data_IF_975509787583
#
_entry.id   IF_975509787583
#
_cell.length_a   1.000
_cell.length_b   1.000
_cell.length_c   1.000
_cell.angle_alpha   90.00
_cell.angle_beta   90.00
_cell.angle_gamma   90.00
#
_symmetry.space_group_name_H-M   'P 1'
#
loop_
_entity.id
_entity.type
_entity.pdbx_description
1 polymer ?
#
# COMPACT_ATOMS: atom_id res chain seq x y z
N UNK A 1 -1.92 -6.09 6.44
CA UNK A 1 -0.90 -5.98 5.25
C UNK A 1 -1.74 -4.77 4.53
N UNK A 2 -0.61 -3.84 4.57
CA UNK A 2 -1.30 -2.72 3.40
C UNK A 2 -0.11 -2.82 2.20
N UNK A 3 -0.44 -2.37 1.45
CA UNK A 3 0.53 -1.64 0.17
C UNK A 3 0.66 -0.15 -0.30
N UNK A 4 1.24 0.32 0.21
CA UNK A 4 1.44 2.00 -0.01
C UNK A 4 2.27 2.21 -1.70
N UNK A 5 1.61 3.45 -1.92
CA UNK A 5 2.15 3.77 -3.36
C UNK A 5 3.28 4.64 -2.50
N UNK A 6 5.18 4.64 -2.95
CA UNK A 6 5.85 5.22 -2.40
C UNK A 6 6.33 6.96 -3.07
N UNK A 7 5.51 6.96 -4.18
CA UNK A 7 5.65 8.47 -4.42
C UNK A 7 4.01 8.99 -4.29
N UNK A 8 3.43 8.82 -4.60
CA UNK A 8 1.82 9.40 -3.70
C UNK A 8 1.73 9.01 -2.38
N UNK A 9 2.60 8.30 -1.54
CA UNK A 9 1.89 7.99 -0.31
C UNK A 9 0.34 7.48 -0.05
N UNK A 10 -0.19 6.82 -1.63
CA UNK A 10 -1.01 6.61 -1.33
C UNK A 10 -1.66 4.89 -0.86
N UNK A 11 -2.73 4.57 -0.39
CA UNK A 11 -3.18 3.35 0.56
C UNK A 11 -3.57 2.79 -1.09
N UNK A 12 -3.00 1.89 -1.72
CA UNK A 12 -3.41 1.20 -3.31
C UNK A 12 -4.18 -0.40 -3.28
N UNK A 13 -3.49 -0.57 -1.84
CA UNK A 13 -4.01 -2.23 -1.64
C UNK A 13 -3.84 -2.45 -0.15
N UNK A 14 -4.68 -3.42 -0.07
CA UNK A 14 -4.36 -4.08 1.99
C UNK A 14 -5.08 -4.83 1.67
N UNK A 15 -5.12 -5.60 3.19
CA UNK A 15 -6.19 -6.74 3.80
C UNK A 15 -5.67 -7.02 5.15
N UNK A 16 -6.80 -6.92 5.73
CA UNK A 16 -7.23 -7.22 7.21
C UNK A 16 -7.67 -8.96 7.25
N UNK A 17 -6.59 -9.97 7.76
CA UNK A 17 -6.91 -11.17 8.56
C UNK A 17 -6.48 -11.80 9.72
N UNK A 18 -6.98 -12.28 10.12
CA UNK A 18 -7.02 -13.34 11.56
C UNK A 18 -5.36 -14.24 11.06
N UNK A 19 -4.76 -13.96 10.00
CA UNK A 19 -3.70 -15.02 9.27
C UNK A 19 -3.01 -13.75 8.68
N UNK A 20 -1.43 -13.87 9.00
CA UNK A 20 -0.35 -13.60 8.28
C UNK A 20 0.19 -14.48 7.56
N UNK A 21 0.10 -14.27 6.37
CA UNK A 21 0.48 -15.86 4.92
C UNK A 21 0.92 -15.11 4.01
N UNK A 22 1.44 -15.35 2.86
CA UNK A 22 1.71 -15.36 1.84
C UNK A 22 0.10 -15.15 0.93
N UNK A 23 -0.74 -16.15 0.95
CA UNK A 23 -2.07 -15.97 0.50
C UNK A 23 -2.78 -14.44 0.67
N UNK A 24 -2.55 -14.02 2.41
CA UNK A 24 -3.54 -12.69 2.29
C UNK A 24 -2.64 -11.45 1.93
N UNK A 25 -1.14 -11.84 1.77
CA UNK A 25 -0.03 -10.43 0.95
C UNK A 25 -0.66 -10.30 -0.04
N UNK A 26 -0.95 -11.68 -1.32
CA UNK A 26 -1.25 -11.51 -2.59
C UNK A 26 -2.33 -11.03 -2.93
N UNK A 27 -3.15 -11.05 -2.02
CA UNK A 27 -4.56 -10.21 -1.81
C UNK A 27 -4.55 -8.88 -1.99
N UNK A 28 -3.34 -8.31 -0.90
CA UNK A 28 -3.28 -7.22 -0.77
C UNK A 28 -2.06 -6.50 -2.54
N UNK A 29 -1.59 -7.20 -2.68
CA UNK A 29 -0.94 -6.86 -3.83
C UNK A 29 -1.78 -6.65 -5.23
N UNK A 30 -2.99 -8.25 -5.33
CA UNK A 30 -3.82 -7.51 -6.15
C UNK A 30 -4.90 -7.23 -6.49
N UNK A 31 -5.48 -6.39 -5.23
CA UNK A 31 -6.33 -5.06 -5.00
C UNK A 31 -5.25 -3.88 -5.53
N UNK A 32 -4.02 -3.75 -5.36
CA UNK A 32 -3.36 -2.47 -5.49
C UNK A 32 -3.32 -2.74 -7.34
N UNK A 33 -2.83 -4.04 -7.87
CA UNK A 33 -2.89 -3.86 -8.95
C UNK A 33 -4.03 -3.69 -10.12
N UNK A 34 -4.80 -4.21 -9.33
CA UNK A 34 -6.21 -3.71 -9.94
C UNK A 34 -6.75 -2.79 -10.04
N UNK A 35 -6.34 -1.74 -9.38
CA UNK A 35 -6.55 -0.49 -8.82
C UNK A 35 -5.39 0.52 -10.11
N UNK A 36 -4.71 0.49 -9.85
CA UNK A 36 -3.53 0.72 -10.61
C UNK A 36 -2.98 0.49 -12.25
N UNK A 37 -3.13 -0.66 -12.12
CA UNK A 37 -2.59 -1.25 -13.61
C UNK A 37 -4.44 -1.78 -14.06
N UNK A 38 -5.11 -1.67 -14.77
CA UNK A 38 -6.10 -2.00 -14.90
C UNK A 38 -5.63 -2.33 -16.56
N UNK A 39 -4.83 -2.09 -17.22
CA UNK A 39 -4.77 -2.46 -18.62
C UNK A 39 -3.33 -3.84 -17.82
N UNK A 40 -3.20 -4.61 -16.50
CA UNK A 40 -1.73 -5.37 -16.57
C UNK A 40 -0.61 -4.87 -16.14
N UNK A 41 -0.18 -5.43 -15.17
CA UNK A 41 1.27 -4.78 -14.61
C UNK A 41 2.34 -5.39 -15.65
N UNK A 42 1.95 -6.47 -16.14
CA UNK A 42 3.57 -6.64 -17.05
C UNK A 42 4.01 -5.69 -17.79
N UNK A 43 5.60 -5.41 -17.56
CA UNK A 43 6.09 -4.81 -18.40
C UNK A 43 6.00 -3.29 -17.90
N UNK A 44 5.22 -2.83 -16.99
CA UNK A 44 5.43 -1.49 -16.11
C UNK A 44 6.80 -0.83 -15.86
N UNK A 45 7.89 -2.31 -14.86
CA UNK A 45 8.65 -2.03 -14.22
C UNK A 45 8.47 -1.63 -12.63
N UNK A 46 7.24 -2.19 -12.29
CA UNK A 46 7.34 -2.55 -10.90
C UNK A 46 7.88 -2.89 -10.08
N UNK A 47 8.58 -2.11 -9.11
CA UNK A 47 8.73 -2.56 -7.34
C UNK A 47 8.37 -2.95 -6.82
N UNK A 48 8.42 -3.99 -6.03
CA UNK A 48 7.66 -4.33 -4.73
C UNK A 48 9.02 -4.34 -3.35
N UNK A 49 8.89 -3.08 -3.04
CA UNK A 49 9.70 -2.83 -1.29
C UNK A 49 8.86 -3.97 -0.45
N UNK A 50 9.62 -4.48 0.20
CA UNK A 50 9.33 -5.07 1.39
C UNK A 50 10.45 -5.73 2.34
N UNK A 51 9.95 -5.59 3.42
CA UNK A 51 10.71 -6.43 4.37
C UNK A 51 11.50 -7.96 4.23
N UNK A 52 12.35 -8.64 4.79
CA UNK A 52 12.68 -10.26 4.79
C UNK A 52 11.72 -10.98 5.63
N UNK A 53 10.59 -10.38 5.91
CA UNK A 53 9.23 -12.08 6.88
C UNK A 53 9.55 -12.84 5.80
N UNK A 54 9.35 -14.08 6.73
CA UNK A 54 8.36 -14.86 6.26
C UNK A 54 7.42 -15.07 4.79
N UNK A 55 6.85 -13.81 4.99
CA UNK A 55 5.36 -14.03 3.70
C UNK A 55 6.13 -13.41 2.25
N UNK A 56 6.81 -12.53 2.44
CA UNK A 56 7.72 -11.75 1.30
C UNK A 56 8.71 -13.08 0.42
N UNK A 57 9.15 -13.30 1.59
CA UNK A 57 10.33 -14.25 1.39
C UNK A 57 10.00 -16.02 0.50
N UNK A 58 8.39 -16.13 1.08
CA UNK A 58 8.12 -17.63 0.49
C UNK A 58 8.03 -17.83 -1.23
N UNK A 59 8.99 -18.78 -1.56
CA UNK A 59 8.69 -19.29 -3.01
C UNK A 59 7.50 -19.08 -3.63
N UNK A 60 6.36 -19.29 -3.00
CA UNK A 60 5.23 -19.23 -4.38
C UNK A 60 4.68 -17.41 -4.58
N UNK A 61 4.93 -16.82 -3.26
CA UNK A 61 4.82 -15.43 -3.27
C UNK A 61 6.21 -14.75 -4.55
N UNK A 62 6.79 -15.25 -4.44
CA UNK A 62 8.18 -14.41 -5.08
C UNK A 62 7.89 -14.94 -6.72
N UNK A 63 7.34 -16.27 -6.53
CA UNK A 63 7.75 -16.91 -8.25
C UNK A 63 6.11 -16.01 -8.30
N UNK A 64 5.24 -15.88 -7.94
CA UNK A 64 4.32 -14.68 -8.51
C UNK A 64 4.19 -13.17 -9.15
N UNK A 65 5.22 -12.71 -7.92
CA UNK A 65 5.89 -11.45 -8.21
C UNK A 65 6.54 -11.39 -9.71
N UNK A 66 7.65 -12.30 -9.82
CA UNK A 66 8.06 -12.90 -10.89
C UNK A 66 6.92 -13.00 -12.19
N UNK A 67 6.29 -13.93 -12.26
CA UNK A 67 5.17 -14.00 -13.35
C UNK A 67 4.55 -13.07 -13.78
N UNK A 68 4.14 -11.87 -12.76
CA UNK A 68 3.28 -10.40 -13.12
C UNK A 68 4.50 -9.76 -13.72
N UNK A 69 5.85 -10.07 -13.56
CA UNK A 69 7.53 -8.95 -13.95
C UNK A 69 7.06 -8.14 -12.63
N UNK A 70 6.90 -7.99 -11.65
CA UNK A 70 7.47 -7.51 -10.66
C UNK A 70 8.58 -7.61 -9.80
N UNK A 71 9.37 -6.67 -9.78
CA UNK A 71 10.56 -6.53 -9.39
C UNK A 71 10.33 -6.64 -7.76
N UNK A 72 11.18 -7.93 -6.93
CA UNK A 72 10.93 -7.60 -5.45
C UNK A 72 12.25 -7.00 -4.89
N UNK A 73 12.44 -6.01 -4.14
CA UNK A 73 13.14 -5.45 -3.69
C UNK A 73 13.57 -5.65 -1.97
N UNK A 74 14.07 -6.47 -1.26
CA UNK A 74 14.58 -6.63 -0.02
C UNK A 74 14.89 -5.65 1.00
N UNK A 75 14.55 -4.83 2.15
CA UNK A 75 15.21 -3.86 2.88
C UNK A 75 16.08 -4.64 3.65
N UNK A 76 17.61 -4.12 3.40
CA UNK A 76 18.30 -4.84 4.21
C UNK A 76 18.06 -4.10 5.50
N UNK A 77 18.62 -5.38 6.80
CA UNK A 77 18.38 -5.28 8.08
C UNK A 77 19.17 -4.15 8.73
N UNK A 78 19.61 -3.37 8.09
CA UNK A 78 21.02 -2.19 8.80
C UNK A 78 19.84 -0.95 7.99
N UNK A 79 18.92 -1.31 7.04
CA UNK A 79 18.12 0.28 6.64
C UNK A 79 16.63 0.45 7.33
N UNK A 80 16.49 0.82 8.39
CA UNK A 80 15.31 0.91 8.79
C UNK A 80 14.51 2.00 8.13
N UNK A 81 15.54 2.94 7.22
CA UNK A 81 14.68 3.79 6.55
C UNK A 81 13.43 2.95 5.12
N UNK A 82 13.84 2.48 4.92
CA UNK A 82 13.59 1.56 3.64
C UNK A 82 11.87 0.69 3.75
N UNK A 83 11.28 0.91 4.82
CA UNK A 83 10.28 0.91 5.39
C UNK A 83 9.58 1.62 6.39
N UNK A 84 10.12 2.82 6.88
CA UNK A 84 9.67 3.68 7.31
C UNK A 84 8.13 4.82 7.14
N UNK A 85 8.00 4.72 5.93
CA UNK A 85 6.71 4.96 5.38
C UNK A 85 5.56 4.12 6.06
N UNK A 86 5.79 2.69 5.59
CA UNK A 86 4.80 1.70 5.68
C UNK A 86 4.59 1.54 7.43
N UNK A 87 5.22 0.95 7.85
CA UNK A 87 6.14 1.49 9.61
C UNK A 87 4.92 2.51 10.19
N UNK A 88 4.87 3.96 9.72
CA UNK A 88 4.30 4.90 10.33
C UNK A 88 2.86 5.08 9.79
N UNK A 89 2.47 4.52 8.57
CA UNK A 89 0.68 4.39 8.07
C UNK A 89 0.41 3.32 9.14
N UNK A 90 0.92 1.91 9.07
CA UNK A 90 0.87 0.93 10.55
C UNK A 90 0.50 1.19 11.73
N UNK A 91 1.42 2.78 12.31
CA UNK A 91 1.74 2.90 13.81
C UNK A 91 0.37 3.80 13.68
N UNK A 92 0.15 5.06 12.46
CA UNK A 92 -1.38 5.73 12.79
C UNK A 92 -2.60 4.95 12.52
N UNK A 93 -2.63 3.65 11.64
CA UNK A 93 -3.90 2.66 12.09
C UNK A 93 -4.36 2.26 13.17
N UNK A 94 -3.03 1.75 13.81
CA UNK A 94 -3.11 0.90 15.09
C UNK A 94 -3.72 2.33 16.28
N UNK A 95 -3.41 3.71 16.08
CA UNK A 95 -3.59 4.88 16.87
C UNK A 95 -4.85 5.58 16.95
N UNK A 96 -5.33 5.58 15.81
CA UNK A 96 -6.15 5.82 15.27
C UNK A 96 -7.57 5.53 15.11
N UNK A 97 -7.39 4.59 14.93
CA UNK A 97 -8.87 2.94 14.88
C UNK A 97 -8.80 2.20 15.41
N UNK A 98 -7.89 1.37 15.54
CA UNK A 98 -7.73 -0.17 16.59
C UNK A 98 -7.77 0.20 18.18
N UNK A 99 -7.06 0.92 18.44
CA UNK A 99 -6.72 0.88 19.79
C UNK A 99 -7.87 2.22 20.64
N UNK A 100 -8.57 3.23 19.59
CA UNK A 100 -9.72 3.91 19.80
C UNK A 100 -11.22 2.89 19.87
N UNK A 101 -11.26 1.90 19.14
CA UNK A 101 -12.45 1.45 19.13
C UNK A 101 -12.27 -0.40 19.96
N UNK A 102 -13.74 -0.49 20.09
CA UNK A 102 -13.79 -1.52 20.51
C UNK A 102 -15.01 -2.45 19.56
N UNK A 103 -14.70 -3.65 18.91
CA UNK A 103 -14.95 -3.98 17.64
C UNK A 103 -15.76 -5.41 17.78
N UNK A 104 -17.42 -5.24 17.41
CA UNK A 104 -18.49 -6.06 17.80
C UNK A 104 -17.84 -7.47 16.90
N UNK A 105 -17.43 -7.58 15.65
CA UNK A 105 -16.91 -8.20 14.55
C UNK A 105 -15.74 -8.09 13.49
N UNK A 106 -15.56 -8.72 13.20
CA UNK A 106 -14.39 -9.20 12.15
C UNK A 106 -14.58 -8.39 11.37
N UNK A 107 -15.91 -8.29 10.66
CA UNK A 107 -16.16 -7.20 9.79
C UNK A 107 -16.48 -5.84 10.15
N UNK A 108 -17.02 -5.39 10.69
CA UNK A 108 -16.56 -3.70 11.54
C UNK A 108 -15.60 -3.04 11.56
N UNK A 109 -14.42 -4.06 12.33
CA UNK A 109 -13.51 -4.08 11.93
C UNK A 109 -12.68 -3.39 10.61
N UNK A 110 -12.90 -4.32 9.60
CA UNK A 110 -12.57 -4.55 8.03
C UNK A 110 -13.54 -3.05 7.49
N UNK A 111 -14.78 -2.45 7.80
CA UNK A 111 -15.60 -1.69 7.51
C UNK A 111 -14.59 -0.58 7.85
N UNK A 112 -14.46 -0.40 9.06
CA UNK A 112 -14.16 0.97 9.85
C UNK A 112 -12.34 1.18 9.14
N UNK A 113 -11.68 0.23 9.16
CA UNK A 113 -10.18 0.28 8.38
C UNK A 113 -10.29 0.86 6.69
N UNK A 114 -10.96 0.24 6.14
CA UNK A 114 -11.95 0.65 4.81
C UNK A 114 -12.07 2.21 4.62
N UNK A 115 -13.06 2.39 5.64
CA UNK A 115 -13.82 3.93 5.63
C UNK A 115 -12.21 5.02 5.90
N UNK A 116 -11.30 4.57 6.56
CA UNK A 116 -10.28 5.40 7.32
C UNK A 116 -9.25 5.33 5.88
N UNK A 117 -9.20 4.23 5.15
CA UNK A 117 -8.12 4.03 4.20
C UNK A 117 -8.99 4.92 3.03
N UNK A 118 -10.37 4.87 2.29
CA UNK A 118 -10.34 5.52 1.45
C UNK A 118 -11.01 7.03 1.52
N UNK A 119 -11.05 6.99 2.87
CA UNK A 119 -11.99 8.44 2.98
C UNK A 119 -11.34 9.48 3.80
N UNK A 120 -10.41 8.91 5.08
CA UNK A 120 -9.30 9.86 5.75
C UNK A 120 -7.92 10.01 5.02
N UNK A 121 -7.21 8.63 5.11
CA UNK A 121 -5.78 8.55 4.79
C UNK A 121 -5.46 8.64 3.31
N UNK A 122 -6.30 8.08 2.47
CA UNK A 122 -6.24 8.76 1.11
C UNK A 122 -6.61 10.13 0.81
N UNK A 123 -7.93 10.49 1.29
CA UNK A 123 -8.14 11.70 0.77
C UNK A 123 -8.01 12.99 1.73
N UNK A 124 -7.98 12.73 2.82
CA UNK A 124 -7.94 14.11 3.33
C UNK A 124 -6.28 14.29 4.69
N UNK A 125 -5.80 13.16 4.53
CA UNK A 125 -4.30 13.69 5.12
C UNK A 125 -3.14 13.95 4.53
N UNK A 126 -2.84 14.99 5.19
CA UNK A 126 -1.94 15.67 4.36
C UNK A 126 -0.58 15.23 4.29
N UNK A 127 0.42 15.07 3.97
CA UNK A 127 1.86 14.79 3.78
C UNK A 127 3.17 15.88 3.40
N UNK A 128 4.25 16.18 4.32
CA UNK A 128 4.85 17.05 4.20
C UNK A 128 6.02 16.90 2.92
N UNK A 129 6.15 15.86 2.68
CA UNK A 129 6.63 15.07 1.55
C UNK A 129 5.89 15.58 -0.08
N UNK A 130 4.56 15.95 -0.03
CA UNK A 130 3.82 15.88 -1.05
C UNK A 130 3.50 17.57 -0.96
N UNK A 131 3.96 18.26 -0.12
CA UNK A 131 3.98 19.82 -0.29
C UNK A 131 2.69 20.08 0.65
N UNK A 132 2.10 19.13 1.93
CA UNK A 132 0.73 19.00 2.34
C UNK A 132 -0.47 19.16 1.69
N UNK A 133 -0.03 18.08 0.70
CA UNK A 133 -1.54 17.48 -0.03
C UNK A 133 -1.68 15.90 0.28
N UNK A 134 -2.83 15.78 0.46
CA UNK A 134 -2.90 14.48 0.67
C UNK A 134 -2.88 13.77 -0.84
N UNK A 135 -2.66 12.16 -0.67
CA UNK A 135 -2.04 11.33 -1.47
C UNK A 135 -2.96 11.85 -3.08
N UNK A 136 -4.24 11.75 -3.11
CA UNK A 136 -5.74 11.75 -4.18
C UNK A 136 -5.16 13.09 -4.82
N UNK A 137 -4.91 14.16 -3.75
CA UNK A 137 -4.63 15.65 -4.37
C UNK A 137 -3.43 15.52 -5.10
N UNK A 138 -2.60 14.80 -4.64
CA UNK A 138 -1.15 14.80 -5.48
C UNK A 138 -0.96 14.47 -6.79
N UNK A 139 -2.01 13.25 -6.76
CA UNK A 139 -2.21 12.37 -7.61
C UNK A 139 -2.63 13.18 -8.81
N UNK A 140 -4.15 14.18 -8.72
CA UNK A 140 -4.52 14.90 -9.49
C UNK A 140 -3.84 15.74 -10.04
N UNK A 141 -3.12 16.23 -9.11
CA UNK A 141 -2.18 17.33 -9.57
C UNK A 141 -1.42 16.60 -10.92
N UNK A 142 -0.54 15.75 -10.41
CA UNK A 142 0.29 15.45 -11.12
C UNK A 142 0.19 14.69 -12.22
N UNK A 143 -1.33 14.12 -12.63
CA UNK A 143 -1.87 13.87 -14.38
C UNK A 143 -2.01 14.90 -14.67
N UNK A 144 -2.68 15.92 -14.04
CA UNK A 144 -2.37 17.23 -14.97
C UNK A 144 -1.59 18.06 -15.61
N UNK A 145 -0.23 17.67 -14.50
CA UNK A 145 0.66 18.15 -15.23
C UNK A 145 1.22 17.24 -16.01
N UNK A 146 1.32 16.09 -16.22
CA UNK A 146 1.39 14.84 -17.02
C UNK A 146 0.40 15.00 -18.44
N UNK A 147 -0.31 15.78 -18.35
CA UNK A 147 -1.55 15.79 -19.22
C UNK A 147 -0.77 16.88 -20.06
N UNK A 148 -0.74 18.24 -19.72
CA UNK A 148 0.17 19.42 -20.08
C UNK A 148 1.45 19.17 -20.89
N UNK A 149 2.61 18.72 -19.98
CA UNK A 149 3.59 18.43 -20.94
C UNK A 149 3.41 17.47 -21.98
N UNK A 150 2.42 16.91 -22.49
CA UNK A 150 2.31 16.14 -23.81
C UNK A 150 1.37 16.68 -24.62
N UNK A 151 0.84 17.62 -24.37
CA UNK A 151 -0.19 18.39 -25.54
C UNK A 151 0.81 19.60 -25.95
#
# INVERSE_FOLDING_TARGET
MIVLDWYTKKIVGWNLSLRSRATEWKEAIEMAINREFPGGVRGSGLKLISDNGSQPTATSFMKDMATLGIEQIFTSYDNPKGNADTERVMRTIKEEIIWLNEFSSFEEAKEKIWKWIEDDSNRLYVHSKLNYMSPEEFEARYEEERIKKVA
#
